data_IF_450356696907
#
_entry.id   IF_450356696907
#
_cell.length_a   1.000
_cell.length_b   1.000
_cell.length_c   1.000
_cell.angle_alpha   90.00
_cell.angle_beta   90.00
_cell.angle_gamma   90.00
#
_symmetry.space_group_name_H-M   'P 1'
#
loop_
_entity.id
_entity.type
_entity.pdbx_description
1 polymer ?
#
# COMPACT_ATOMS: atom_id res chain seq x y z
N UNK A 1 1.50 3.92 -2.26
CA UNK A 1 2.32 3.74 -3.35
C UNK A 1 3.21 1.97 -2.54
N UNK A 2 4.07 2.01 -3.25
CA UNK A 2 5.33 1.07 -2.75
C UNK A 2 6.51 2.02 -2.00
N UNK A 3 6.87 1.55 -1.05
CA UNK A 3 7.90 2.22 0.11
C UNK A 3 9.24 2.74 -0.98
N UNK A 4 9.25 2.11 -2.03
CA UNK A 4 10.52 3.03 -2.82
C UNK A 4 10.11 4.01 -3.45
N UNK A 5 8.77 4.02 -3.84
CA UNK A 5 8.29 5.29 -4.69
C UNK A 5 7.87 6.80 -3.63
N UNK A 6 7.84 6.19 -2.04
CA UNK A 6 7.52 7.17 -1.14
C UNK A 6 9.01 7.83 -1.08
N UNK A 7 10.36 6.88 -0.85
CA UNK A 7 11.48 6.90 -0.73
C UNK A 7 11.90 8.21 -1.62
N UNK A 8 11.96 8.01 -2.96
CA UNK A 8 12.80 8.68 -4.11
C UNK A 8 11.83 10.16 -4.40
N UNK A 9 10.33 9.56 -4.26
CA UNK A 9 9.49 11.12 -3.92
C UNK A 9 10.15 11.95 -2.94
N UNK A 10 10.55 11.58 -1.55
CA UNK A 10 11.10 12.42 -1.01
C UNK A 10 12.45 12.97 -1.35
N UNK A 11 12.70 12.40 -2.24
CA UNK A 11 14.29 12.93 -2.41
C UNK A 11 13.80 13.84 -3.79
N UNK A 12 13.09 13.46 -4.32
CA UNK A 12 12.53 14.43 -5.44
C UNK A 12 12.05 15.67 -4.97
N UNK A 13 11.63 15.68 -4.10
CA UNK A 13 10.86 16.79 -2.88
C UNK A 13 11.64 17.50 -2.28
N UNK A 14 12.98 17.11 -1.85
CA UNK A 14 13.80 17.84 -1.63
C UNK A 14 14.80 18.85 -2.75
N UNK A 15 14.97 17.91 -4.14
CA UNK A 15 15.52 18.57 -5.61
C UNK A 15 14.76 19.84 -5.76
N UNK A 16 13.88 20.10 -5.74
CA UNK A 16 13.26 21.01 -5.75
C UNK A 16 13.34 22.88 -4.81
N UNK A 17 14.22 22.43 -3.42
CA UNK A 17 14.94 23.09 -2.82
C UNK A 17 15.97 23.51 -3.26
N UNK A 18 16.39 25.38 -4.06
CA UNK A 18 17.52 25.40 -4.92
C UNK A 18 19.03 25.53 -4.33
N UNK A 19 18.45 25.39 -2.34
CA UNK A 19 19.65 25.43 -1.19
C UNK A 19 19.96 24.02 -0.75
N UNK A 20 19.28 22.94 -1.48
CA UNK A 20 19.77 21.37 -1.17
C UNK A 20 20.20 21.08 -2.43
N UNK A 21 19.98 21.56 -3.35
CA UNK A 21 20.54 21.51 -4.63
C UNK A 21 22.25 22.23 -4.43
N UNK A 22 22.35 23.27 -4.15
CA UNK A 22 23.01 23.90 -3.87
C UNK A 22 24.44 23.42 -2.53
N UNK A 23 23.68 23.23 -1.83
CA UNK A 23 24.44 22.21 -0.62
C UNK A 23 25.02 20.75 -0.95
N UNK A 24 24.13 20.40 -1.81
CA UNK A 24 24.92 18.88 -2.54
C UNK A 24 26.33 18.79 -3.51
N UNK A 25 25.73 20.07 -4.65
CA UNK A 25 26.76 20.65 -5.25
C UNK A 25 28.80 21.27 -4.30
N UNK A 26 28.08 21.34 -3.64
CA UNK A 26 28.94 21.76 -2.72
C UNK A 26 29.81 20.51 -1.80
N UNK A 27 29.23 19.66 -1.66
CA UNK A 27 29.44 18.20 -0.97
C UNK A 27 28.54 17.90 0.24
N UNK A 28 27.74 18.87 -0.04
CA UNK A 28 26.63 18.64 1.44
C UNK A 28 25.47 18.19 0.88
N UNK A 29 24.95 16.51 1.04
CA UNK A 29 24.12 15.77 0.42
C UNK A 29 22.73 15.56 1.32
N UNK A 30 22.54 16.01 2.56
CA UNK A 30 22.06 15.94 4.10
C UNK A 30 20.39 16.15 3.82
N UNK A 31 20.51 17.58 2.85
CA UNK A 31 18.72 17.68 2.97
C UNK A 31 18.46 16.80 1.81
N UNK A 32 18.81 15.84 1.09
CA UNK A 32 18.24 14.85 0.15
C UNK A 32 17.94 13.16 1.20
N UNK A 33 18.99 13.07 1.88
CA UNK A 33 18.90 12.12 2.66
C UNK A 33 17.69 12.24 3.83
N UNK A 34 17.39 13.80 4.00
CA UNK A 34 16.58 14.30 5.31
C UNK A 34 15.23 13.97 4.21
N UNK A 35 15.01 14.51 3.08
CA UNK A 35 14.38 13.79 2.12
C UNK A 35 13.56 12.29 2.37
N UNK A 36 14.72 11.60 1.46
CA UNK A 36 14.45 10.53 1.36
C UNK A 36 13.74 9.41 2.87
N UNK A 37 14.39 10.19 4.09
CA UNK A 37 14.04 9.22 5.20
C UNK A 37 12.61 9.91 5.72
N UNK A 38 12.47 11.28 5.92
CA UNK A 38 10.89 11.99 5.71
C UNK A 38 10.19 11.18 4.71
N UNK A 39 10.16 10.91 3.42
CA UNK A 39 9.72 10.37 2.89
C UNK A 39 9.03 8.99 3.08
N UNK A 40 9.98 8.45 3.15
CA UNK A 40 9.52 6.83 3.64
C UNK A 40 8.89 6.60 5.23
N UNK A 41 9.47 7.61 5.73
CA UNK A 41 8.93 7.53 7.28
C UNK A 41 7.72 7.16 7.66
N UNK A 42 6.64 7.74 7.28
CA UNK A 42 5.35 7.92 7.73
C UNK A 42 4.97 5.62 7.66
N UNK A 43 5.45 5.18 6.37
CA UNK A 43 5.31 3.49 6.40
C UNK A 43 6.35 2.98 7.33
N UNK A 44 7.24 3.32 7.41
CA UNK A 44 8.70 3.06 8.34
C UNK A 44 7.86 2.77 9.55
N UNK A 45 7.20 3.90 10.38
CA UNK A 45 6.74 4.03 11.66
C UNK A 45 5.98 3.19 11.91
N UNK A 46 4.70 2.70 10.66
CA UNK A 46 3.60 1.95 10.40
C UNK A 46 4.28 0.52 10.34
N UNK A 47 4.74 0.17 9.79
CA UNK A 47 5.32 -1.43 9.54
C UNK A 47 6.11 -1.90 10.32
N UNK A 48 7.54 -0.88 10.67
CA UNK A 48 8.53 -1.48 11.51
C UNK A 48 8.46 -1.59 12.51
N UNK A 49 7.29 -0.54 13.40
CA UNK A 49 7.01 0.05 15.23
C UNK A 49 5.40 -0.13 15.01
N UNK A 50 4.40 0.38 15.08
CA UNK A 50 3.06 0.44 15.37
C UNK A 50 2.27 -0.97 15.16
N UNK A 51 2.79 -1.05 13.98
CA UNK A 51 1.68 -2.33 13.68
C UNK A 51 2.06 -3.92 14.82
N UNK A 52 3.35 -3.72 15.45
CA UNK A 52 4.18 -4.63 16.21
C UNK A 52 3.26 -4.34 17.74
N UNK A 53 2.81 -3.04 17.79
CA UNK A 53 2.23 -2.69 19.44
C UNK A 53 0.56 -2.92 19.44
N UNK A 54 -0.16 -3.02 17.92
CA UNK A 54 -1.53 -3.16 17.82
C UNK A 54 -2.16 -4.19 18.66
N UNK A 55 -3.34 -4.06 19.06
CA UNK A 55 -3.90 -4.96 19.60
C UNK A 55 -4.81 -5.63 19.14
N UNK A 56 -4.97 -6.89 19.04
CA UNK A 56 -5.80 -7.70 18.07
C UNK A 56 -6.86 -8.11 19.10
N UNK A 57 -8.23 -8.13 18.85
CA UNK A 57 -9.31 -8.57 19.76
C UNK A 57 -9.64 -10.23 19.70
N UNK A 58 -9.48 -10.73 18.53
CA UNK A 58 -9.25 -12.02 17.35
C UNK A 58 -8.32 -11.96 16.60
N UNK A 59 -7.60 -13.39 17.47
CA UNK A 59 -6.73 -13.74 16.06
C UNK A 59 -6.65 -15.19 15.58
N UNK A 60 -6.85 -15.11 14.18
CA UNK A 60 -7.18 -16.68 13.38
C UNK A 60 -6.06 -16.92 12.93
N UNK A 61 -5.31 -18.28 13.27
CA UNK A 61 -4.32 -19.34 13.13
C UNK A 61 -4.90 -20.09 12.19
N UNK A 62 -5.24 -20.19 10.88
CA UNK A 62 -5.45 -21.44 10.26
C UNK A 62 -4.28 -22.78 10.47
N UNK A 63 -4.81 -23.88 10.53
CA UNK A 63 -3.95 -25.11 10.50
C UNK A 63 -3.20 -25.12 9.55
N UNK A 64 -1.82 -25.50 9.27
CA UNK A 64 -1.26 -25.63 8.08
C UNK A 64 -1.44 -26.71 6.75
N UNK A 65 -1.28 -27.92 8.03
CA UNK A 65 -2.30 -29.40 7.74
C UNK A 65 -3.32 -29.91 7.11
N UNK A 66 -4.27 -28.69 7.85
CA UNK A 66 -5.93 -29.35 8.02
C UNK A 66 -6.48 -28.13 7.06
N UNK A 67 -6.60 -27.80 5.93
CA UNK A 67 -7.23 -26.88 5.33
C UNK A 67 -8.79 -26.94 5.15
N UNK A 68 -9.36 -26.58 6.37
CA UNK A 68 -10.38 -26.56 6.72
C UNK A 68 -10.80 -24.80 6.63
N UNK A 69 -11.59 -24.59 5.35
CA UNK A 69 -11.62 -22.75 6.03
C UNK A 69 -12.87 -22.66 6.42
N UNK A 70 -13.83 -23.35 6.72
CA UNK A 70 -15.18 -23.18 7.39
C UNK A 70 -14.65 -22.22 9.10
N UNK A 71 -13.87 -22.81 9.38
CA UNK A 71 -13.60 -21.85 10.80
C UNK A 71 -13.02 -20.22 10.60
N UNK A 72 -12.26 -20.10 9.42
CA UNK A 72 -11.69 -18.70 9.00
C UNK A 72 -13.24 -17.89 8.59
N UNK A 73 -14.50 -18.77 7.96
CA UNK A 73 -15.23 -17.82 7.60
C UNK A 73 -16.02 -17.75 8.50
N UNK A 74 -16.62 -18.45 9.41
CA UNK A 74 -17.53 -18.37 10.92
C UNK A 74 -17.07 -17.24 11.42
N UNK A 75 -15.21 -17.69 12.07
CA UNK A 75 -15.09 -16.55 12.90
C UNK A 75 -15.02 -15.28 12.45
N UNK A 76 -14.98 -14.77 10.81
CA UNK A 76 -14.95 -13.42 9.85
C UNK A 76 -16.73 -12.90 10.13
N UNK A 77 -17.12 -13.85 10.37
CA UNK A 77 -18.64 -13.57 10.31
C UNK A 77 -19.31 -13.42 11.88
N UNK A 78 -18.52 -13.94 12.52
CA UNK A 78 -19.33 -13.66 14.37
C UNK A 78 -18.25 -12.45 14.90
N UNK A 79 -17.22 -12.16 14.22
CA UNK A 79 -16.62 -10.67 14.22
C UNK A 79 -17.58 -9.46 14.04
N UNK A 80 -18.07 -9.65 12.39
CA UNK A 80 -18.95 -8.70 12.21
C UNK A 80 -20.18 -8.51 12.97
N UNK A 81 -20.55 -9.83 13.14
CA UNK A 81 -22.09 -9.52 13.81
C UNK A 81 -21.85 -9.23 15.22
N UNK A 82 -20.75 -9.61 16.19
CA UNK A 82 -20.40 -9.00 17.39
C UNK A 82 -19.95 -7.58 17.55
N UNK A 83 -19.73 -6.80 16.66
CA UNK A 83 -19.24 -5.74 16.39
C UNK A 83 -20.73 -5.18 16.24
N UNK A 84 -21.59 -5.51 15.86
CA UNK A 84 -23.02 -4.88 15.06
C UNK A 84 -23.84 -5.15 16.66
N UNK A 85 -23.63 -6.41 17.16
CA UNK A 85 -24.58 -6.15 18.14
C UNK A 85 -24.33 -5.94 19.52
N UNK A 86 -22.66 -5.95 19.58
CA UNK A 86 -22.08 -5.18 21.12
C UNK A 86 -22.08 -3.76 21.21
N UNK A 87 -22.00 -3.16 20.04
CA UNK A 87 -21.87 -2.16 19.65
C UNK A 87 -20.04 -1.47 19.83
N UNK A 88 -19.23 -2.30 20.09
CA UNK A 88 -17.95 -2.58 20.87
C UNK A 88 -17.02 -2.16 19.26
N UNK A 89 -16.07 -2.15 19.29
CA UNK A 89 -15.02 -2.39 17.84
C UNK A 89 -14.67 -3.85 18.37
N UNK A 90 -14.53 -4.80 17.02
CA UNK A 90 -13.59 -5.85 16.66
C UNK A 90 -12.69 -5.73 16.02
N UNK A 91 -11.38 -5.53 16.46
CA UNK A 91 -10.20 -6.02 15.72
C UNK A 91 -10.08 -7.98 15.38
N UNK A 92 -9.54 -7.75 14.26
CA UNK A 92 -9.75 -8.82 13.84
C UNK A 92 -8.02 -9.33 12.91
N UNK A 93 -7.13 -10.17 13.24
CA UNK A 93 -6.09 -10.47 12.63
C UNK A 93 -6.24 -11.99 11.90
N UNK A 94 -6.22 -11.95 10.33
CA UNK A 94 -6.04 -13.12 9.62
C UNK A 94 -4.71 -13.42 9.39
N UNK A 95 -3.80 -14.76 10.15
CA UNK A 95 -2.70 -14.70 10.09
C UNK A 95 -2.52 -15.78 8.94
N UNK A 96 -1.00 -15.80 8.68
CA UNK A 96 -0.66 -16.15 7.46
C UNK A 96 -0.26 -17.85 7.93
N UNK A 97 0.08 -18.58 6.24
CA UNK A 97 -0.13 -20.03 7.17
C UNK A 97 1.61 -20.07 6.27
N UNK A 98 2.76 -20.32 7.27
CA UNK A 98 4.22 -20.16 6.90
C UNK A 98 4.66 -21.75 6.86
N UNK A 99 4.58 -22.18 5.27
CA UNK A 99 4.99 -23.54 4.93
C UNK A 99 6.81 -23.95 4.54
N UNK A 100 7.40 -22.65 4.88
CA UNK A 100 8.70 -22.84 4.79
C UNK A 100 9.33 -21.73 5.06
N UNK A 101 10.65 -22.06 4.65
CA UNK A 101 11.46 -20.40 4.99
C UNK A 101 11.16 -19.41 3.71
N UNK A 102 10.76 -19.43 2.71
CA UNK A 102 10.34 -18.34 1.87
C UNK A 102 9.14 -19.09 1.17
N UNK A 103 7.78 -19.95 1.84
CA UNK A 103 6.59 -20.26 1.19
C UNK A 103 5.92 -20.34 2.30
N UNK A 104 4.59 -19.82 2.14
CA UNK A 104 3.44 -19.81 2.74
C UNK A 104 1.95 -20.31 1.28
N UNK A 105 1.50 -21.20 2.73
CA UNK A 105 -0.02 -21.17 2.00
C UNK A 105 -1.14 -19.90 1.67
N UNK A 106 -1.44 -19.51 0.53
CA UNK A 106 -2.34 -18.62 0.34
C UNK A 106 -3.38 -19.04 0.52
N UNK A 107 -4.65 -18.08 1.26
CA UNK A 107 -6.21 -18.26 1.06
C UNK A 107 -6.43 -16.94 0.98
N UNK A 108 -7.82 -16.65 0.51
CA UNK A 108 -8.91 -15.81 0.41
C UNK A 108 -9.93 -15.85 1.17
N UNK A 109 -10.45 -14.38 1.69
CA UNK A 109 -11.40 -14.31 2.50
C UNK A 109 -12.61 -13.59 1.67
N UNK A 110 -13.79 -13.04 1.23
CA UNK A 110 -14.25 -12.54 0.39
C UNK A 110 -15.31 -12.08 1.81
N UNK A 111 -15.45 -10.65 1.49
CA UNK A 111 -17.08 -10.45 2.77
C UNK A 111 -17.83 -9.89 1.79
N UNK A 112 -19.04 -10.80 1.66
CA UNK A 112 -19.93 -10.20 0.68
C UNK A 112 -21.02 -9.28 0.93
N UNK A 113 -21.19 -7.91 0.86
CA UNK A 113 -21.89 -6.95 1.67
C UNK A 113 -23.88 -7.20 0.98
N UNK A 114 -23.73 -7.52 0.15
CA UNK A 114 -24.83 -8.12 -0.90
C UNK A 114 -25.26 -9.10 -0.74
N UNK A 115 -24.81 -10.14 -0.48
CA UNK A 115 -25.27 -11.60 -0.21
C UNK A 115 -25.35 -11.79 1.25
N UNK A 116 -24.86 -10.85 2.03
CA UNK A 116 -24.60 -11.28 3.49
C UNK A 116 -24.01 -12.09 4.09
N UNK A 117 -22.60 -12.90 3.49
CA UNK A 117 -21.99 -13.75 3.47
C UNK A 117 -20.41 -13.64 3.88
N UNK A 118 -19.63 -14.71 3.54
CA UNK A 118 -18.06 -14.23 3.97
C UNK A 118 -17.79 -15.73 3.55
N UNK A 119 -16.75 -15.60 1.87
CA UNK A 119 -16.71 -16.79 1.79
C UNK A 119 -15.28 -16.83 1.65
N UNK A 120 -14.35 -18.00 1.81
CA UNK A 120 -12.84 -18.55 2.14
C UNK A 120 -12.64 -19.86 1.75
N UNK A 121 -11.52 -19.61 0.89
CA UNK A 121 -11.02 -20.98 0.23
C UNK A 121 -9.45 -21.05 0.03
N UNK A 122 -8.68 -21.91 0.35
CA UNK A 122 -7.85 -22.17 0.32
C UNK A 122 -7.04 -22.65 -1.00
N UNK A 123 -6.12 -21.37 -1.30
CA UNK A 123 -4.96 -21.39 -2.84
C UNK A 123 -3.72 -21.86 -3.12
N UNK A 124 -2.80 -22.19 -3.68
CA UNK A 124 -1.27 -22.26 -3.98
C UNK A 124 -0.58 -22.12 -2.68
N UNK A 125 0.74 -23.04 -2.91
CA UNK A 125 1.96 -22.12 -2.12
C UNK A 125 2.24 -21.31 -2.78
N UNK A 126 2.49 -20.43 -2.31
CA UNK A 126 3.25 -18.78 -2.94
C UNK A 126 4.64 -18.47 -2.54
N UNK A 127 5.45 -17.82 -2.94
CA UNK A 127 6.88 -17.71 -2.58
C UNK A 127 6.74 -16.33 -1.51
N UNK A 128 8.13 -15.65 -1.01
CA UNK A 128 7.79 -13.84 -0.84
C UNK A 128 7.25 -13.30 -1.37
N UNK A 129 7.74 -13.46 -3.22
CA UNK A 129 7.51 -12.74 -4.04
C UNK A 129 6.01 -13.00 -4.43
N UNK A 130 5.36 -13.79 -3.88
CA UNK A 130 3.85 -13.79 -4.38
C UNK A 130 3.66 -14.90 -5.58
N UNK A 131 4.64 -15.57 -5.74
CA UNK A 131 4.50 -16.59 -6.58
C UNK A 131 4.42 -17.55 -6.72
N UNK A 132 2.77 -18.44 -7.39
CA UNK A 132 2.39 -19.50 -7.13
C UNK A 132 3.27 -20.86 -7.45
N UNK A 133 3.37 -21.59 -6.54
CA UNK A 133 4.43 -23.04 -6.79
C UNK A 133 3.74 -23.56 -7.39
N UNK A 134 4.11 -24.25 -8.84
CA UNK A 134 3.63 -25.41 -9.24
C UNK A 134 3.16 -26.66 -8.40
N UNK A 135 1.95 -27.21 -8.94
CA UNK A 135 1.19 -28.55 -8.41
C UNK A 135 1.21 -28.63 -7.27
N UNK A 136 1.31 -26.85 -6.31
CA UNK A 136 1.27 -26.94 -4.63
C UNK A 136 -0.52 -26.60 -4.79
N UNK A 137 -1.35 -26.68 -5.67
CA UNK A 137 -2.66 -26.35 -5.52
C UNK A 137 -3.61 -27.08 -4.76
N UNK A 138 -4.65 -27.06 -3.92
CA UNK A 138 -5.16 -27.90 -3.35
C UNK A 138 -5.96 -29.07 -4.11
N UNK A 139 -6.18 -30.11 -4.20
CA UNK A 139 -6.71 -30.91 -4.64
C UNK A 139 -8.55 -30.83 -4.55
N UNK A 140 -8.74 -31.16 -3.23
CA UNK A 140 -10.10 -30.68 -2.94
C UNK A 140 -9.78 -28.96 -1.87
N UNK A 141 -10.89 -27.77 -2.46
CA UNK A 141 -11.26 -26.31 -2.18
C UNK A 141 -12.24 -26.18 -2.32
N UNK A 142 -12.75 -26.49 -1.18
CA UNK A 142 -14.30 -26.23 -0.35
C UNK A 142 -13.97 -24.89 -0.63
N UNK A 143 -14.99 -24.49 -0.44
CA UNK A 143 -15.58 -22.59 -0.46
C UNK A 143 -16.17 -22.84 0.62
N UNK A 144 -15.63 -22.12 1.71
CA UNK A 144 -16.32 -22.21 3.37
C UNK A 144 -17.65 -20.75 3.23
N UNK A 145 -18.55 -21.14 3.65
CA UNK A 145 -19.34 -19.53 3.31
C UNK A 145 -20.21 -19.69 5.29
N UNK A 146 -19.84 -17.99 5.69
CA UNK A 146 -20.87 -18.20 6.94
C UNK A 146 -21.64 -16.85 6.68
N UNK A 147 -22.97 -16.98 7.09
CA UNK A 147 -23.85 -16.03 7.41
C UNK A 147 -23.56 -14.60 7.89
N UNK A 148 -23.95 -13.49 7.70
CA UNK A 148 -24.46 -12.28 9.07
C UNK A 148 -25.61 -11.70 8.48
N UNK A 149 -26.18 -11.33 9.23
CA UNK A 149 -27.38 -10.44 8.99
C UNK A 149 -27.14 -9.14 9.15
N UNK A 150 -26.49 -8.38 9.07
CA UNK A 150 -26.26 -6.83 9.47
C UNK A 150 -25.64 -6.41 8.38
N UNK A 151 -25.63 -4.98 8.04
CA UNK A 151 -25.87 -4.32 6.77
C UNK A 151 -24.42 -4.03 7.05
N UNK A 152 -23.50 -4.05 5.91
CA UNK A 152 -21.56 -3.49 5.84
C UNK A 152 -21.56 -2.27 5.24
N UNK A 153 -20.76 -1.67 5.70
CA UNK A 153 -20.32 -0.46 4.67
C UNK A 153 -18.43 -0.72 4.74
N UNK A 154 -18.14 -1.10 3.24
CA UNK A 154 -16.58 -1.67 3.26
C UNK A 154 -16.38 -0.88 2.31
N UNK A 155 -14.97 -0.28 2.77
CA UNK A 155 -14.12 1.16 2.33
C UNK A 155 -12.81 0.67 1.90
N UNK A 156 -12.51 -0.52 1.09
CA UNK A 156 -11.68 -0.96 0.53
C UNK A 156 -11.75 -2.26 -0.49
N UNK A 157 -11.63 -3.49 -0.52
CA UNK A 157 -11.74 -4.60 -1.78
C UNK A 157 -12.85 -5.64 -1.32
N UNK A 158 -13.45 -6.28 -1.75
CA UNK A 158 -14.72 -7.44 -1.51
C UNK A 158 -13.68 -8.80 -1.22
N UNK A 159 -12.24 -8.96 -1.77
CA UNK A 159 -12.21 -10.30 -1.65
C UNK A 159 -10.66 -9.83 -1.05
N UNK A 160 -9.73 -9.95 -0.46
CA UNK A 160 -8.70 -10.34 0.44
C UNK A 160 -7.97 -11.45 0.35
N UNK A 161 -6.39 -11.18 -0.08
CA UNK A 161 -5.81 -12.24 -0.01
C UNK A 161 -4.73 -12.52 0.91
N UNK A 162 -4.84 -13.28 1.85
CA UNK A 162 -3.73 -13.41 2.68
C UNK A 162 -2.73 -14.54 2.59
N UNK A 163 -1.70 -14.27 2.15
CA UNK A 163 -0.12 -14.95 1.41
C UNK A 163 1.04 -14.83 2.03
N UNK A 164 1.17 -13.86 2.31
CA UNK A 164 2.35 -13.83 3.16
C UNK A 164 2.81 -12.58 3.95
N UNK A 165 3.94 -12.88 5.00
CA UNK A 165 4.52 -12.36 5.95
C UNK A 165 3.31 -12.45 7.32
N UNK A 166 3.10 -11.58 7.98
CA UNK A 166 1.70 -11.98 9.31
C UNK A 166 0.25 -11.50 8.93
N UNK A 167 -0.28 -11.70 7.24
CA UNK A 167 -1.13 -11.33 6.59
C UNK A 167 -2.19 -9.88 7.56
N UNK A 168 -3.25 -9.54 7.26
CA UNK A 168 -3.71 -8.74 7.25
C UNK A 168 -4.55 -8.36 8.55
N UNK A 169 -4.83 -7.38 8.55
CA UNK A 169 -5.80 -7.05 10.19
C UNK A 169 -7.03 -6.09 9.86
N UNK A 170 -7.95 -6.15 10.46
CA UNK A 170 -9.23 -5.72 10.37
C UNK A 170 -10.02 -5.10 11.47
N UNK A 171 -10.77 -3.73 11.17
CA UNK A 171 -11.30 -3.16 12.29
C UNK A 171 -12.95 -3.20 11.75
N UNK A 172 -13.55 -3.94 12.85
CA UNK A 172 -15.06 -3.78 12.65
C UNK A 172 -15.91 -2.59 13.82
N UNK A 173 -16.42 -2.15 12.52
CA UNK A 173 -17.11 -1.24 14.02
C UNK A 173 -18.70 -0.49 13.89
N UNK A 174 -19.38 -0.27 14.58
CA UNK A 174 -20.59 0.41 13.91
C UNK A 174 -20.47 1.72 13.59
N UNK A 175 -21.04 2.80 12.53
CA UNK A 175 -21.43 3.25 12.35
C UNK A 175 -22.04 3.80 12.41
N UNK A 176 -22.19 5.59 12.93
CA UNK A 176 -23.48 6.39 12.80
C UNK A 176 -24.30 5.87 12.66
N UNK A 177 -24.43 5.20 11.04
CA UNK A 177 -26.05 5.15 10.19
C UNK A 177 -26.15 3.96 10.74
N UNK A 178 -25.47 3.07 11.96
CA UNK A 178 -26.12 1.70 12.11
C UNK A 178 -25.55 0.69 11.20
N UNK A 179 -24.83 1.04 10.19
CA UNK A 179 -23.81 -0.10 9.54
C UNK A 179 -22.78 -0.14 10.08
N UNK A 180 -22.40 -2.03 10.23
CA UNK A 180 -21.21 -1.94 10.38
C UNK A 180 -19.85 -1.66 9.16
N UNK A 181 -18.63 -0.92 9.59
CA UNK A 181 -17.96 0.27 8.68
C UNK A 181 -16.55 -1.59 8.95
N UNK A 182 -15.62 -1.69 8.21
CA UNK A 182 -14.85 -2.45 7.99
C UNK A 182 -13.83 -1.54 7.45
N UNK A 183 -12.72 -1.47 8.39
CA UNK A 183 -11.19 -0.80 8.02
C UNK A 183 -9.99 -2.02 7.58
N UNK A 184 -9.74 -1.77 6.70
CA UNK A 184 -8.80 -3.08 6.21
C UNK A 184 -7.60 -1.87 6.62
N UNK A 185 -6.66 -2.35 7.56
CA UNK A 185 -5.31 -2.60 8.04
C UNK A 185 -5.48 -1.39 8.86
N UNK A 186 -6.44 -1.23 10.17
CA UNK A 186 -6.45 -0.08 10.67
C UNK A 186 -5.04 0.71 11.58
N UNK A 187 -4.46 0.14 11.68
CA UNK A 187 -3.00 0.34 12.44
C UNK A 187 -1.86 1.67 11.13
N UNK A 188 -2.23 1.23 10.13
CA UNK A 188 -2.04 2.01 8.76
C UNK A 188 -2.37 2.76 8.25
N UNK A 189 -1.62 3.84 8.02
CA UNK A 189 -2.05 5.50 7.39
C UNK A 189 -3.11 5.66 8.37
N UNK A 190 -3.08 6.11 9.84
CA UNK A 190 -3.59 6.44 10.56
C UNK A 190 -3.05 7.59 10.98
N UNK A 191 -2.67 7.77 12.36
CA UNK A 191 -2.13 8.82 13.09
C UNK A 191 -0.63 9.44 12.95
N UNK A 192 0.07 8.23 11.77
CA UNK A 192 1.25 8.55 11.20
C UNK A 192 1.23 9.20 9.46
N UNK A 193 -0.18 9.43 9.23
CA UNK A 193 -0.08 9.72 7.82
C UNK A 193 -0.95 11.03 7.67
N UNK A 194 -0.54 12.05 8.73
CA UNK A 194 -1.27 12.95 9.01
C UNK A 194 -0.53 14.55 9.17
N UNK A 195 -0.95 15.16 8.22
CA UNK A 195 -0.13 16.69 8.05
C UNK A 195 0.43 17.09 9.51
N UNK A 196 -0.34 17.29 10.39
CA UNK A 196 -0.46 17.97 11.58
C UNK A 196 1.21 17.27 12.23
N UNK A 197 1.26 15.56 11.70
CA UNK A 197 2.58 14.96 12.20
C UNK A 197 3.62 15.65 11.43
N UNK A 198 3.10 15.32 9.92
CA UNK A 198 4.06 16.13 8.91
C UNK A 198 4.84 17.53 9.50
N UNK A 199 3.92 18.14 9.98
CA UNK A 199 4.20 19.63 10.79
C UNK A 199 4.44 19.77 11.63
N UNK A 200 4.47 18.72 13.01
CA UNK A 200 5.58 18.49 14.34
C UNK A 200 6.66 18.35 14.08
N UNK A 201 7.00 17.01 12.91
CA UNK A 201 8.17 16.66 12.66
C UNK A 201 9.38 17.45 11.91
N UNK A 202 8.44 18.52 10.74
CA UNK A 202 8.97 19.94 10.64
C UNK A 202 9.74 20.79 11.33
N UNK A 203 8.52 21.22 12.27
CA UNK A 203 9.43 22.22 13.46
C UNK A 203 10.44 21.41 14.34
N UNK A 204 10.46 20.20 14.46
CA UNK A 204 11.88 19.36 14.70
C UNK A 204 13.06 19.33 14.01
N UNK A 205 12.85 19.06 13.13
CA UNK A 205 13.51 19.61 11.68
C UNK A 205 14.36 20.67 12.02
N UNK A 206 13.43 21.49 12.08
CA UNK A 206 13.54 23.18 11.72
C UNK A 206 14.71 23.57 13.00
N UNK A 207 15.20 22.68 14.18
CA UNK A 207 15.87 23.24 15.10
C UNK A 207 17.41 22.61 14.23
N UNK A 208 17.73 21.98 13.77
CA UNK A 208 18.77 21.73 12.67
C UNK A 208 19.04 23.29 11.98
N UNK A 209 17.95 23.34 10.55
CA UNK A 209 17.84 24.87 10.00
C UNK A 209 16.74 24.49 9.53
N UNK A 210 16.11 25.79 9.47
CA UNK A 210 14.85 26.15 8.93
C UNK A 210 14.32 25.69 7.66
N UNK A 211 15.72 25.35 7.02
CA UNK A 211 15.70 24.60 5.65
C UNK A 211 15.53 23.06 5.64
N UNK A 212 15.68 22.48 6.57
CA UNK A 212 15.87 21.08 6.71
C UNK A 212 13.94 20.72 6.70
N UNK A 213 13.53 21.97 8.13
CA UNK A 213 12.04 21.91 8.33
C UNK A 213 11.38 21.84 6.37
N UNK A 214 11.95 22.92 5.98
CA UNK A 214 11.01 22.45 4.82
C UNK A 214 11.26 20.86 4.14
N UNK A 215 12.21 20.76 3.99
CA UNK A 215 12.55 19.66 3.36
C UNK A 215 11.70 18.32 3.87
N UNK A 216 11.53 18.44 5.44
CA UNK A 216 10.91 17.19 5.86
C UNK A 216 9.29 17.37 5.29
N UNK A 217 9.07 18.67 5.49
CA UNK A 217 7.48 19.17 5.42
C UNK A 217 7.13 18.50 4.11
N UNK A 218 7.89 18.89 3.40
CA UNK A 218 7.51 18.53 1.79
C UNK A 218 7.43 16.87 1.22
N UNK A 219 8.62 16.26 1.43
CA UNK A 219 8.53 14.87 1.60
C UNK A 219 7.79 14.20 2.40
N UNK A 220 7.51 14.22 3.35
CA UNK A 220 6.55 13.49 4.14
C UNK A 220 5.12 14.08 3.86
N UNK A 221 4.37 14.98 4.04
CA UNK A 221 3.61 15.73 2.81
C UNK A 221 3.23 14.92 1.42
N UNK A 222 4.18 14.95 1.05
CA UNK A 222 4.40 14.50 -0.58
C UNK A 222 3.79 12.85 -0.15
N UNK A 223 4.48 12.12 0.58
CA UNK A 223 3.99 10.56 0.81
C UNK A 223 2.31 10.64 1.32
N UNK A 224 1.46 11.29 2.18
CA UNK A 224 0.33 11.67 2.07
C UNK A 224 -0.60 11.61 1.14
N UNK A 225 0.08 12.60 0.29
CA UNK A 225 -0.43 12.92 -1.01
C UNK A 225 -0.60 11.72 -1.94
N UNK A 226 0.52 11.17 -2.04
CA UNK A 226 0.81 10.07 -3.16
C UNK A 226 0.16 8.77 -2.18
N UNK A 227 -0.76 8.36 -1.05
CA UNK A 227 -1.22 7.57 -0.34
C UNK A 227 -2.44 7.96 -0.60
N UNK A 228 -2.84 8.90 -1.02
CA UNK A 228 -4.53 9.77 -1.21
C UNK A 228 -4.73 9.18 -2.57
N UNK A 229 -3.58 8.54 -3.44
CA UNK A 229 -4.37 8.10 -5.01
C UNK A 229 -4.61 6.83 -4.67
N UNK A 230 -4.49 6.14 -3.60
CA UNK A 230 -4.79 4.28 -3.41
C UNK A 230 -5.99 4.43 -2.92
N UNK A 231 -5.87 3.44 -2.82
CA UNK A 231 -7.94 2.74 -1.92
C UNK A 231 -7.68 2.75 -0.38
N UNK A 232 -6.92 2.97 0.15
CA UNK A 232 -7.11 2.96 1.68
C UNK A 232 -7.02 4.57 2.14
N UNK A 233 -6.24 5.27 1.25
CA UNK A 233 -6.39 7.02 1.65
C UNK A 233 -6.14 6.86 3.18
N UNK A 234 -6.06 7.94 4.17
CA UNK A 234 -5.25 8.16 5.16
C UNK A 234 -5.93 9.50 6.34
N UNK A 235 -5.86 9.69 7.79
CA UNK A 235 -5.86 10.00 8.12
C UNK A 235 -5.48 11.56 8.83
N UNK A 236 -5.36 12.69 7.73
CA UNK A 236 -5.48 13.61 7.00
C UNK A 236 -4.66 14.64 8.43
N UNK A 237 -5.67 14.19 9.64
CA UNK A 237 -5.67 16.00 10.57
C UNK A 237 -5.74 14.69 11.84
N UNK A 238 -4.64 14.06 11.99
CA UNK A 238 -4.94 13.55 13.44
C UNK A 238 -4.04 14.64 14.04
N UNK A 239 -4.38 14.47 15.32
CA UNK A 239 -5.32 14.12 16.44
C UNK A 239 -6.60 14.89 15.95
N UNK A 240 -7.05 15.94 15.16
CA UNK A 240 -8.23 16.59 15.27
C UNK A 240 -9.24 16.04 14.83
N UNK A 241 -8.97 15.16 13.84
CA UNK A 241 -9.77 13.97 13.77
C UNK A 241 -9.23 12.56 13.54
N UNK A 242 -10.24 11.06 14.13
CA UNK A 242 -9.83 10.09 14.23
C UNK A 242 -10.21 9.37 12.91
N UNK A 243 -10.96 10.05 11.79
CA UNK A 243 -11.82 9.38 10.81
C UNK A 243 -10.47 9.10 9.96
N UNK A 244 -10.56 8.11 9.32
CA UNK A 244 -9.29 8.03 7.68
C UNK A 244 -10.22 8.95 6.29
N UNK A 245 -9.52 9.77 5.91
CA UNK A 245 -10.30 10.26 4.39
C UNK A 245 -9.86 9.06 3.68
N UNK A 246 -11.11 8.83 2.67
CA UNK A 246 -10.70 7.64 1.60
C UNK A 246 -10.13 8.16 0.50
N UNK A 247 -9.15 7.15 0.14
CA UNK A 247 -8.63 7.62 -1.25
C UNK A 247 -9.18 7.86 -2.40
N UNK A 248 -8.56 8.17 -3.57
CA UNK A 248 -9.13 8.05 -4.99
C UNK A 248 -9.52 7.26 -5.81
N UNK A 249 -8.54 5.87 -5.09
CA UNK A 249 -9.11 4.87 -5.85
C UNK A 249 -8.26 4.79 -7.25
N UNK A 250 -7.56 5.48 -7.28
CA UNK A 250 -6.59 5.51 -8.80
C UNK A 250 -5.80 3.94 -8.86
N UNK A 251 -5.12 3.36 -8.11
CA UNK A 251 -3.77 2.62 -7.82
C UNK A 251 -4.23 1.76 -6.81
N UNK A 252 -3.61 0.57 -7.24
CA UNK A 252 -3.14 -0.32 -5.82
C UNK A 252 -2.03 -0.37 -5.73
N UNK A 253 -1.08 -0.59 -3.82
CA UNK A 253 -0.27 -0.84 -3.86
C UNK A 253 0.68 -1.67 -4.42
N UNK A 254 0.47 -2.58 -4.91
CA UNK A 254 0.76 -3.60 -5.81
C UNK A 254 1.26 -3.26 -7.24
N UNK A 255 0.45 -2.69 -8.06
CA UNK A 255 -0.07 -2.33 -9.24
C UNK A 255 1.73 -1.98 -10.04
N UNK A 256 2.64 -2.18 -10.54
CA UNK A 256 3.67 -2.13 -11.04
C UNK A 256 4.16 -0.84 -11.86
N UNK A 257 3.08 -0.67 -12.94
CA UNK A 257 3.32 0.66 -13.62
C UNK A 257 2.92 1.43 -13.10
N UNK A 258 1.61 1.89 -12.10
CA UNK A 258 1.93 3.40 -11.31
C UNK A 258 3.29 3.50 -10.34
N UNK A 259 3.79 2.31 -9.63
CA UNK A 259 5.35 2.48 -8.98
C UNK A 259 6.29 2.86 -10.09
N UNK A 260 6.60 2.34 -10.97
CA UNK A 260 7.53 2.02 -11.80
C UNK A 260 7.42 4.23 -12.51
N UNK A 261 6.52 3.80 -13.06
CA UNK A 261 6.01 5.49 -13.47
C UNK A 261 6.18 6.48 -12.54
N UNK A 262 5.97 6.19 -11.55
CA UNK A 262 6.05 7.45 -10.27
C UNK A 262 7.71 7.59 -9.79
N UNK A 263 8.29 6.25 -9.52
CA UNK A 263 9.76 6.19 -9.59
C UNK A 263 10.71 6.95 -10.52
N UNK A 264 10.34 6.61 -11.68
CA UNK A 264 11.01 7.13 -12.95
C UNK A 264 10.32 8.71 -12.98
N UNK A 265 9.64 9.18 -12.66
CA UNK A 265 8.94 10.89 -13.20
C UNK A 265 10.10 11.55 -11.97
N UNK A 266 10.21 10.99 -10.82
CA UNK A 266 10.94 11.36 -9.68
C UNK A 266 12.71 11.53 -10.00
N UNK A 267 13.04 10.25 -10.31
CA UNK A 267 14.57 10.15 -11.35
C UNK A 267 14.40 11.27 -12.09
N UNK A 268 13.35 11.25 -13.28
CA UNK A 268 13.66 12.85 -14.25
C UNK A 268 13.52 14.06 -13.59
N UNK A 269 12.78 14.13 -12.49
CA UNK A 269 13.10 15.59 -11.99
C UNK A 269 13.86 15.96 -10.89
N UNK A 270 14.70 15.02 -10.53
CA UNK A 270 16.11 15.06 -9.84
C UNK A 270 16.89 15.42 -10.46
N UNK A 271 17.11 14.32 -11.53
CA UNK A 271 18.22 14.79 -12.65
C UNK A 271 17.60 16.04 -13.20
N UNK A 272 16.82 16.80 -13.42
CA UNK A 272 16.36 18.32 -14.21
C UNK A 272 17.12 19.07 -13.18
N UNK A 273 16.22 19.06 -11.99
CA UNK A 273 16.79 20.12 -10.90
C UNK A 273 18.27 20.14 -10.86
N UNK A 274 19.13 18.98 -10.78
CA UNK A 274 20.83 19.11 -10.68
C UNK A 274 21.18 19.41 -11.79
N UNK A 275 20.87 19.24 -13.02
CA UNK A 275 21.02 19.55 -14.38
C UNK A 275 20.89 21.48 -14.44
N UNK A 276 20.06 21.68 -14.26
CA UNK A 276 19.47 22.89 -14.83
C UNK A 276 19.93 24.12 -13.30
N UNK A 277 20.65 23.73 -12.23
CA UNK A 277 21.88 23.92 -11.24
C UNK A 277 23.10 24.36 -11.78
N UNK A 278 23.47 23.61 -12.93
CA UNK A 278 25.00 23.30 -13.49
C UNK A 278 24.85 24.59 -13.82
N UNK A 279 26.18 25.65 -13.27
CA UNK A 279 26.25 26.83 -14.13
C UNK A 279 26.34 26.97 -15.61
N UNK A 280 27.11 26.15 -16.53
CA UNK A 280 27.76 25.62 -17.79
C UNK A 280 27.71 24.74 -17.75
N UNK A 281 26.42 23.81 -18.34
CA UNK A 281 26.51 22.17 -18.36
C UNK A 281 26.81 21.98 -20.15
N UNK A 282 28.17 20.93 -20.42
CA UNK A 282 28.27 20.26 -21.09
C UNK A 282 27.22 20.16 -22.63
N UNK A 283 25.77 19.71 -22.33
CA UNK A 283 24.96 19.78 -23.23
C UNK A 283 23.99 20.61 -22.92
N UNK A 284 22.68 21.43 -23.75
CA UNK A 284 22.04 22.17 -23.23
C UNK A 284 20.75 21.56 -24.09
N UNK A 285 19.54 21.26 -23.50
CA UNK A 285 17.87 20.51 -23.28
C UNK A 285 17.38 21.05 -22.59
N UNK A 286 16.15 21.63 -23.01
CA UNK A 286 15.07 22.19 -22.44
C UNK A 286 14.63 21.18 -21.51
N UNK A 287 13.28 21.06 -20.71
CA UNK A 287 12.77 20.15 -19.91
C UNK A 287 11.79 19.28 -20.78
N UNK A 288 11.15 20.06 -21.56
CA UNK A 288 10.29 19.43 -22.78
C UNK A 288 11.46 18.44 -23.76
N UNK A 289 12.04 18.33 -23.38
CA UNK A 289 12.98 17.36 -24.40
C UNK A 289 13.67 16.30 -23.77
N UNK A 290 14.06 16.74 -22.39
CA UNK A 290 14.27 16.12 -21.25
C UNK A 290 12.94 14.88 -21.52
N UNK A 291 11.56 15.30 -20.55
CA UNK A 291 10.16 14.58 -20.79
C UNK A 291 9.86 13.82 -22.20
N UNK A 292 9.90 14.32 -23.09
CA UNK A 292 9.67 13.93 -24.34
C UNK A 292 10.71 12.93 -24.58
N UNK A 293 11.78 12.56 -24.44
CA UNK A 293 12.88 11.61 -25.02
C UNK A 293 12.69 10.23 -24.00
N UNK A 294 12.88 11.08 -22.44
CA UNK A 294 13.17 10.25 -21.56
C UNK A 294 11.80 9.52 -20.89
N UNK A 295 10.52 10.42 -21.02
CA UNK A 295 9.15 9.47 -20.86
C UNK A 295 8.41 9.24 -21.29
N UNK A 296 8.01 10.30 -22.70
CA UNK A 296 7.12 10.12 -23.01
C UNK A 296 7.44 9.08 -24.20
N UNK A 297 8.39 9.04 -25.28
CA UNK A 297 8.69 8.41 -26.07
C UNK A 297 9.31 6.83 -25.85
N UNK A 298 9.36 6.67 -24.16
CA UNK A 298 10.34 5.56 -24.07
C UNK A 298 8.73 4.71 -23.92
N UNK A 299 7.90 5.08 -22.49
CA UNK A 299 6.79 5.23 -22.68
C UNK A 299 5.34 4.55 -23.43
N UNK A 300 5.44 5.33 -24.57
CA UNK A 300 4.50 5.46 -25.80
C UNK A 300 5.38 4.16 -26.59
N UNK A 301 6.71 3.84 -26.42
CA UNK A 301 7.01 2.10 -27.02
C UNK A 301 6.63 1.46 -26.23
N UNK A 302 6.97 1.17 -25.82
CA UNK A 302 6.66 0.13 -24.44
C UNK A 302 5.03 0.16 -24.50
N UNK A 303 4.27 1.08 -24.48
CA UNK A 303 2.73 0.95 -24.85
C UNK A 303 3.09 -0.17 -25.91
N UNK A 304 2.74 0.42 -27.00
CA UNK A 304 2.81 -0.22 -28.42
C UNK A 304 3.59 -1.36 -28.16
N UNK A 305 4.88 -1.71 -27.64
CA UNK A 305 5.19 -3.39 -28.00
C UNK A 305 5.10 -4.13 -27.30
N UNK A 306 3.91 -3.91 -25.68
CA UNK A 306 3.41 -4.78 -25.11
C UNK A 306 1.91 -5.05 -25.53
N UNK A 307 1.43 -3.70 -26.09
CA UNK A 307 0.25 -4.43 -26.84
C UNK A 307 0.10 -5.43 -28.36
N UNK A 308 1.62 -4.95 -28.87
CA UNK A 308 1.71 -6.28 -30.23
C UNK A 308 1.82 -7.42 -29.14
N UNK A 309 2.64 -7.57 -28.12
CA UNK A 309 3.22 -8.90 -27.80
C UNK A 309 2.11 -9.60 -27.06
N UNK A 310 1.06 -8.90 -26.48
CA UNK A 310 -0.27 -9.27 -25.98
C UNK A 310 -1.38 -9.86 -27.26
N UNK A 311 -1.03 -9.11 -28.08
CA UNK A 311 -1.91 -9.55 -29.37
C UNK A 311 -1.53 -10.64 -30.06
N UNK A 312 -0.25 -11.25 -30.17
CA UNK A 312 0.30 -11.84 -30.32
C UNK A 312 0.56 -13.25 -29.40
N UNK A 313 0.03 -12.92 -28.44
CA UNK A 313 -0.01 -14.09 -27.51
C UNK A 313 -1.38 -14.46 -27.50
N UNK A 314 -2.51 -14.45 -28.07
CA UNK A 314 -3.74 -14.96 -28.38
C UNK A 314 -3.91 -16.39 -28.35
N UNK A 315 -2.65 -16.79 -27.97
CA UNK A 315 -2.33 -18.51 -28.27
C UNK A 315 -2.28 -19.35 -26.38
N UNK A 316 -2.47 -18.72 -25.49
CA UNK A 316 -2.39 -19.36 -24.30
C UNK A 316 -3.03 -18.15 -22.92
N UNK A 317 -4.13 -18.22 -22.55
CA UNK A 317 -4.13 -17.58 -21.43
C UNK A 317 -3.92 -18.44 -20.46
N UNK A 318 -3.40 -19.99 -19.93
CA UNK A 318 -3.44 -20.75 -19.44
C UNK A 318 -2.23 -20.29 -18.38
N UNK A 319 -2.18 -19.03 -18.36
CA UNK A 319 -1.21 -18.55 -17.45
C UNK A 319 -1.89 -18.20 -15.78
N UNK A 320 -2.37 -19.61 -15.40
CA UNK A 320 -2.97 -19.21 -13.89
C UNK A 320 -3.98 -18.47 -13.64
N UNK A 321 -5.34 -19.20 -14.08
CA UNK A 321 -6.86 -17.94 -14.19
C UNK A 321 -6.96 -18.21 -12.51
N UNK A 322 -6.60 -16.92 -12.05
CA UNK A 322 -7.50 -16.93 -10.80
C UNK A 322 -8.63 -16.06 -10.61
N UNK A 323 -9.47 -17.17 -11.43
CA UNK A 323 -10.61 -16.78 -10.90
C UNK A 323 -11.07 -17.65 -10.03
N UNK A 324 -10.96 -16.91 -8.50
CA UNK A 324 -11.34 -17.96 -7.53
C UNK A 324 -12.64 -17.54 -7.36
N UNK A 325 -13.41 -19.02 -7.56
CA UNK A 325 -14.85 -18.60 -7.21
C UNK A 325 -15.52 -18.62 -5.72
N UNK A 326 -14.70 -17.27 -5.01
CA UNK A 326 -15.24 -16.58 -3.67
C UNK A 326 -16.00 -15.84 -3.75
#
# INVERSE_FOLDING_TARGET
MKGISHFISGVAAASFCPWAVEAAQNGNSAFFILGAVAGILPDTIDFKFYRFFYHHDVSIYPHPDKLDPQPVADAVAAAVTEAAVSGKPVRLKLATIKMGADNWRQYRVKIDPDAGEVRVQFGPVVSTGQSPQYGTLPVNRPVAVAKFSVPIRQSYEPVYTVDIFDGPSFLFQRSEGGKVEIDFLPWHRNWSHSFTVAALLAGLASLWTWQAGVVAFGAYALHIIEDQTGHMGSNLFFPFSKKRTPGLKWMYSGDAFPNFGCVWLCCLLIFWNLYAAIPNPLYHFSFIRLMLYAMVIPFAVFGVVRWLLVRADKGHPETLSTEWNV
#
